data_IF_281161390789
#
_entry.id   IF_281161390789
#
_cell.length_a   1.000
_cell.length_b   1.000
_cell.length_c   1.000
_cell.angle_alpha   90.00
_cell.angle_beta   90.00
_cell.angle_gamma   90.00
#
_symmetry.space_group_name_H-M   'P 1'
#
loop_
_entity.id
_entity.type
_entity.pdbx_description
1 polymer ?
#
# COMPACT_ATOMS: atom_id res chain seq x y z
N UNK A 1 27.26 8.67 4.08
CA UNK A 1 25.81 9.00 5.14
C UNK A 1 25.08 9.85 3.92
N UNK A 2 23.92 9.25 3.04
CA UNK A 2 22.97 10.40 2.67
C UNK A 2 21.73 9.28 3.10
N UNK A 3 20.80 9.17 4.41
CA UNK A 3 19.43 8.48 4.68
C UNK A 3 18.40 9.62 3.44
N UNK A 4 17.86 9.30 2.32
CA UNK A 4 17.15 9.68 1.48
C UNK A 4 16.28 9.40 1.26
N UNK A 5 15.23 9.79 2.77
CA UNK A 5 13.65 9.39 3.00
C UNK A 5 12.89 9.50 1.78
N UNK A 6 13.00 8.95 0.51
CA UNK A 6 12.19 9.54 -0.58
C UNK A 6 10.68 9.41 -0.29
N UNK A 7 9.99 10.71 -0.90
CA UNK A 7 8.72 10.30 -0.40
C UNK A 7 8.33 10.29 -2.13
N UNK A 8 6.99 8.95 -1.42
CA UNK A 8 6.47 9.00 -3.19
C UNK A 8 4.89 8.76 -3.23
N UNK A 9 4.83 9.16 -4.01
CA UNK A 9 3.36 9.69 -4.34
C UNK A 9 2.69 8.48 -4.48
N UNK A 10 1.04 8.82 -3.79
CA UNK A 10 0.52 7.34 -3.84
C UNK A 10 -0.41 7.25 -4.78
N UNK A 11 -1.28 6.05 -5.49
CA UNK A 11 -1.69 5.59 -6.78
C UNK A 11 -2.52 4.65 -6.27
N UNK A 12 -3.99 4.96 -6.61
CA UNK A 12 -5.12 4.66 -6.37
C UNK A 12 -5.23 3.08 -7.13
N UNK A 13 -4.81 1.58 -7.10
CA UNK A 13 -6.04 1.07 -7.64
C UNK A 13 -6.74 -0.09 -7.75
N UNK A 14 -7.88 -0.32 -7.92
CA UNK A 14 -8.64 -0.78 -8.03
C UNK A 14 -8.41 -2.65 -8.10
N UNK A 15 -8.89 -3.29 -7.20
CA UNK A 15 -8.61 -4.53 -6.90
C UNK A 15 -10.29 -5.32 -6.68
N UNK A 16 -10.45 -6.72 -7.44
CA UNK A 16 -11.55 -7.50 -7.08
C UNK A 16 -11.22 -8.26 -5.27
N UNK A 17 -11.97 -8.45 -4.99
CA UNK A 17 -12.13 -9.41 -3.56
C UNK A 17 -12.66 -10.59 -4.15
N UNK A 18 -11.46 -11.76 -3.86
CA UNK A 18 -12.28 -13.04 -4.25
C UNK A 18 -12.70 -13.89 -3.19
N UNK A 19 -11.75 -13.83 -2.36
CA UNK A 19 -11.95 -14.27 -0.86
C UNK A 19 -11.51 -13.87 0.42
N UNK A 20 -12.19 -13.85 1.71
CA UNK A 20 -12.36 -12.96 2.70
C UNK A 20 -12.22 -14.27 3.43
N UNK A 21 -10.50 -13.96 5.12
CA UNK A 21 -10.62 -14.49 5.68
C UNK A 21 -10.96 -13.75 6.95
N UNK A 22 -10.66 -14.46 8.31
CA UNK A 22 -10.78 -13.16 9.38
C UNK A 22 -9.40 -12.28 9.66
N UNK A 23 -8.30 -12.73 8.96
CA UNK A 23 -7.05 -11.98 9.21
C UNK A 23 -6.91 -11.68 7.88
N UNK A 24 -6.62 -11.72 6.06
CA UNK A 24 -6.65 -11.90 5.19
C UNK A 24 -7.80 -11.57 4.32
N UNK A 25 -7.33 -11.10 3.31
CA UNK A 25 -8.19 -11.16 2.13
C UNK A 25 -7.61 -11.68 0.81
N UNK A 26 -8.16 -12.46 -0.16
CA UNK A 26 -7.32 -12.47 -1.40
C UNK A 26 -8.20 -11.77 -2.34
N UNK A 27 -7.06 -11.01 -3.21
CA UNK A 27 -7.48 -10.11 -4.00
C UNK A 27 -6.93 -10.36 -5.37
N UNK A 28 -7.34 -10.06 -6.41
CA UNK A 28 -7.18 -9.62 -8.08
C UNK A 28 -6.99 -8.27 -8.66
N UNK A 29 -6.26 -7.98 -9.22
CA UNK A 29 -6.25 -6.89 -10.16
C UNK A 29 -5.00 -6.41 -10.92
N UNK A 30 -4.62 -4.99 -10.58
CA UNK A 30 -3.26 -4.57 -11.34
C UNK A 30 -2.21 -4.64 -10.40
N UNK A 31 -2.06 -4.98 -8.85
CA UNK A 31 -1.22 -5.31 -7.91
C UNK A 31 0.08 -6.46 -8.81
N UNK A 32 1.30 -6.06 -8.91
CA UNK A 32 2.15 -6.87 -8.86
C UNK A 32 3.15 -6.91 -7.45
N UNK A 33 3.58 -8.12 -7.94
CA UNK A 33 5.08 -8.63 -7.12
C UNK A 33 5.68 -7.37 -6.95
N UNK A 34 6.10 -7.07 -5.41
CA UNK A 34 7.03 -5.68 -5.15
C UNK A 34 6.68 -4.60 -5.26
N UNK A 35 4.69 -4.64 -5.33
CA UNK A 35 4.64 -3.10 -4.90
C UNK A 35 3.78 -3.16 -3.53
N UNK A 36 4.25 -1.68 -3.10
CA UNK A 36 4.44 -1.40 -1.66
C UNK A 36 3.15 -0.88 -1.18
N UNK A 37 1.85 -1.56 -0.77
CA UNK A 37 0.64 -1.37 -0.56
C UNK A 37 0.27 -0.94 0.76
N UNK A 38 -0.73 0.08 0.61
CA UNK A 38 -0.99 0.66 2.09
C UNK A 38 -2.30 -0.43 2.83
N UNK A 39 -1.75 -1.03 4.02
CA UNK A 39 -2.76 -2.25 4.60
C UNK A 39 -3.49 -1.26 5.99
N UNK A 40 -3.38 0.24 5.78
CA UNK A 40 -4.31 0.66 6.99
C UNK A 40 -4.28 2.13 6.90
N UNK A 41 -5.42 2.94 7.82
CA UNK A 41 -5.31 4.28 7.60
C UNK A 41 -5.68 4.73 5.86
N UNK A 42 -6.28 3.85 4.94
CA UNK A 42 -6.10 4.31 3.53
C UNK A 42 -7.40 5.37 4.01
N UNK A 43 -8.38 5.45 4.64
CA UNK A 43 -9.56 6.82 4.48
C UNK A 43 -9.01 8.03 5.18
N UNK A 44 -7.60 8.21 4.89
CA UNK A 44 -7.01 9.69 5.10
C UNK A 44 -6.16 9.97 4.18
N UNK A 45 -5.79 9.26 3.30
CA UNK A 45 -5.13 9.27 1.90
C UNK A 45 -5.89 9.35 1.10
N UNK A 46 -5.36 10.75 0.29
CA UNK A 46 -5.75 11.38 -1.44
C UNK A 46 -4.84 10.36 -2.65
N UNK A 47 -5.09 10.36 -3.65
CA UNK A 47 -4.27 9.98 -5.00
C UNK A 47 -3.25 11.42 -5.11
N UNK A 48 -1.85 10.94 -5.53
CA UNK A 48 -1.16 11.29 -5.69
C UNK A 48 -0.66 12.46 -4.52
N UNK A 49 -1.20 12.04 -3.31
CA UNK A 49 -0.41 12.84 -2.10
C UNK A 49 0.96 11.98 -1.93
N UNK A 50 1.94 12.79 -1.41
CA UNK A 50 3.51 12.40 -1.00
C UNK A 50 3.53 11.68 0.56
N UNK A 51 3.83 10.55 0.30
CA UNK A 51 4.27 9.74 1.84
C UNK A 51 5.15 9.51 1.99
N UNK A 52 6.13 8.90 3.26
CA UNK A 52 6.92 8.37 3.30
C UNK A 52 7.30 7.29 3.88
N UNK A 53 7.19 6.04 3.60
CA UNK A 53 7.45 4.44 4.28
C UNK A 53 8.00 4.78 5.81
N UNK A 54 7.17 4.86 6.75
CA UNK A 54 7.74 4.59 7.87
C UNK A 54 8.74 2.94 7.91
N UNK A 55 9.91 3.02 8.07
CA UNK A 55 10.26 1.81 8.45
C UNK A 55 9.87 0.77 9.66
N UNK A 56 8.79 0.37 9.42
CA UNK A 56 8.49 -0.90 10.33
C UNK A 56 7.30 -0.97 9.65
N UNK A 57 6.92 -2.11 9.05
CA UNK A 57 5.97 -3.27 9.05
C UNK A 57 6.31 -4.17 8.34
N UNK A 58 7.03 -5.73 8.82
CA UNK A 58 6.85 -7.06 8.40
C UNK A 58 5.26 -7.30 8.01
N UNK A 59 4.82 -8.07 7.57
CA UNK A 59 3.91 -8.70 7.01
C UNK A 59 4.08 -10.26 7.68
#
# INVERSE_FOLDING_TARGET
PVNRIDAFPLERRDVEVLHTESDRVLVRGTIQEGDRVIVGGTHRLVPGQLVRPIANQKF
#
